data_IF_111714131313
#
_entry.id   IF_111714131313
#
_cell.length_a   1.000
_cell.length_b   1.000
_cell.length_c   1.000
_cell.angle_alpha   90.00
_cell.angle_beta   90.00
_cell.angle_gamma   90.00
#
_symmetry.space_group_name_H-M   'P 1'
#
loop_
_entity.id
_entity.type
_entity.pdbx_description
1 polymer ?
#
# COMPACT_ATOMS: atom_id res chain seq x y z
N UNK A 1 -2.15 10.49 24.12
CA UNK A 1 -2.51 11.05 23.11
C UNK A 1 -1.16 11.42 21.97
N UNK A 2 -0.82 11.21 20.82
CA UNK A 2 -0.08 11.24 20.10
C UNK A 2 0.18 12.31 19.51
N UNK A 3 1.01 13.07 19.41
CA UNK A 3 1.17 14.59 19.20
C UNK A 3 1.71 15.01 17.95
N UNK A 4 0.59 15.84 17.19
CA UNK A 4 0.80 16.03 15.67
C UNK A 4 1.66 15.65 14.63
N UNK A 5 3.33 16.07 15.55
CA UNK A 5 4.07 15.99 14.87
C UNK A 5 4.34 14.36 14.08
N UNK A 6 3.99 13.23 15.08
CA UNK A 6 4.25 12.01 15.24
C UNK A 6 3.45 11.31 14.18
N UNK A 7 2.15 11.95 13.88
CA UNK A 7 1.43 11.29 13.34
C UNK A 7 2.05 10.36 11.89
N UNK A 8 2.76 11.00 10.82
CA UNK A 8 3.15 10.82 10.30
C UNK A 8 4.43 9.63 10.24
N UNK A 9 4.70 8.91 11.28
CA UNK A 9 5.10 8.31 11.35
C UNK A 9 4.78 7.20 12.25
N UNK A 10 3.59 7.11 12.60
CA UNK A 10 2.42 6.34 12.60
C UNK A 10 1.92 5.19 11.94
N UNK A 11 1.76 6.99 10.61
CA UNK A 11 0.73 6.50 8.92
C UNK A 11 2.13 5.43 8.69
N UNK A 12 3.21 5.99 8.62
CA UNK A 12 3.96 5.11 7.95
C UNK A 12 4.29 3.48 8.40
N UNK A 13 3.61 3.69 9.69
CA UNK A 13 4.27 2.16 10.22
C UNK A 13 2.80 1.51 10.03
N UNK A 14 1.97 2.30 9.95
CA UNK A 14 0.97 1.56 9.01
C UNK A 14 0.61 0.88 8.04
N UNK A 15 1.29 1.58 7.16
CA UNK A 15 1.59 1.33 5.64
C UNK A 15 2.51 0.30 5.14
N UNK A 16 3.61 0.54 6.37
CA UNK A 16 4.39 -0.74 6.39
C UNK A 16 3.93 -2.10 6.92
N UNK A 17 3.17 -1.85 7.87
CA UNK A 17 2.22 -2.91 7.92
C UNK A 17 1.94 -4.06 7.50
N UNK A 18 0.77 -2.79 6.49
CA UNK A 18 -0.19 -3.30 5.48
C UNK A 18 0.29 -4.16 4.46
N UNK A 19 1.50 -3.61 3.97
CA UNK A 19 2.12 -4.04 2.99
C UNK A 19 3.08 -5.34 3.09
N UNK A 20 3.45 -5.54 4.33
CA UNK A 20 3.89 -6.65 4.98
C UNK A 20 3.10 -7.71 4.84
N UNK A 21 1.48 -7.74 5.67
CA UNK A 21 0.60 -8.51 5.22
C UNK A 21 0.30 -8.65 3.80
N UNK A 22 0.30 -7.86 2.71
CA UNK A 22 0.05 -8.09 1.45
C UNK A 22 0.76 -9.20 0.98
N UNK A 23 2.21 -9.33 1.10
CA UNK A 23 2.83 -9.84 0.65
C UNK A 23 2.63 -11.05 1.29
N UNK A 24 2.82 -11.36 2.44
CA UNK A 24 2.68 -12.78 3.38
C UNK A 24 0.99 -13.08 2.94
N UNK A 25 0.12 -12.72 2.82
CA UNK A 25 -1.01 -13.10 1.70
C UNK A 25 -0.61 -14.07 0.80
N UNK A 26 0.43 -14.05 -0.21
CA UNK A 26 0.88 -14.16 -1.38
C UNK A 26 1.79 -15.19 -1.32
N UNK A 27 2.53 -15.71 -0.20
CA UNK A 27 3.33 -16.26 -0.11
C UNK A 27 3.61 -17.67 -0.14
N UNK A 28 4.48 -18.45 -1.27
CA UNK A 28 3.99 -19.87 -2.00
C UNK A 28 3.14 -19.79 -3.07
N UNK A 29 2.44 -18.70 -2.83
CA UNK A 29 1.53 -18.77 -4.09
C UNK A 29 2.40 -18.56 -5.74
N UNK A 30 1.55 -19.02 -6.48
CA UNK A 30 1.56 -18.66 -8.33
C UNK A 30 0.92 -17.61 -8.50
N UNK A 31 1.02 -16.60 -9.64
CA UNK A 31 0.30 -16.09 -10.16
C UNK A 31 -1.11 -17.02 -10.45
N UNK A 32 -0.93 -18.03 -11.24
CA UNK A 32 -2.27 -18.63 -11.30
C UNK A 32 -3.12 -19.22 -10.32
N UNK A 33 -2.51 -19.31 -8.79
CA UNK A 33 -3.05 -19.53 -7.81
C UNK A 33 -3.76 -18.28 -7.31
N UNK A 34 -3.23 -17.38 -7.46
CA UNK A 34 -3.59 -16.03 -6.38
C UNK A 34 -4.99 -15.80 -7.91
N UNK A 35 -4.62 -16.06 -8.64
CA UNK A 35 -5.54 -15.37 -10.08
C UNK A 35 -7.33 -16.39 -9.81
N UNK A 36 -7.05 -17.47 -9.26
CA UNK A 36 -8.07 -18.51 -8.64
C UNK A 36 -8.48 -18.37 -7.50
N UNK A 37 -8.62 -17.22 -6.41
CA UNK A 37 -8.19 -17.37 -5.26
C UNK A 37 -8.66 -16.21 -4.47
N UNK A 38 -10.18 -16.14 -4.95
CA UNK A 38 -10.97 -14.51 -4.64
C UNK A 38 -10.73 -14.35 -3.06
N UNK A 39 -10.83 -15.21 -2.01
CA UNK A 39 -10.50 -15.00 -0.72
C UNK A 39 -8.72 -14.16 -0.42
N UNK A 40 -7.90 -14.57 -1.19
CA UNK A 40 -6.81 -14.03 -0.93
C UNK A 40 -6.78 -12.57 -1.95
N UNK A 41 -7.34 -12.29 -3.31
CA UNK A 41 -7.50 -11.31 -3.69
C UNK A 41 -8.39 -9.83 -3.10
N UNK A 42 -9.30 -10.72 -2.44
CA UNK A 42 -9.61 -9.51 -1.62
C UNK A 42 -9.28 -9.26 -0.35
N UNK A 43 -8.48 -9.92 0.83
CA UNK A 43 -7.57 -9.46 1.79
C UNK A 43 -6.39 -8.48 1.31
N UNK A 44 -5.63 -9.00 -0.53
CA UNK A 44 -4.40 -8.54 -0.66
C UNK A 44 -5.33 -6.67 -0.66
N UNK A 45 -6.13 -6.82 -0.99
CA UNK A 45 -7.03 -5.43 -2.29
C UNK A 45 -7.17 -4.72 -0.65
N UNK A 46 -8.12 -5.06 0.06
CA UNK A 46 -8.08 -4.39 1.45
C UNK A 46 -6.86 -3.36 1.76
N UNK A 47 -5.70 -4.86 1.65
CA UNK A 47 -4.66 -3.92 2.32
C UNK A 47 -3.53 -2.89 1.63
N UNK A 48 -4.04 -3.34 0.44
CA UNK A 48 -3.69 -1.86 -0.83
C UNK A 48 -4.71 -1.07 -0.81
N UNK A 49 -5.97 -0.72 -0.56
CA UNK A 49 -6.44 0.19 0.46
C UNK A 49 -6.21 0.90 1.34
N UNK A 50 -5.90 0.53 2.04
CA UNK A 50 -5.21 0.90 3.81
C UNK A 50 -4.24 1.97 3.06
N UNK A 51 -3.49 0.91 2.25
CA UNK A 51 -1.78 1.49 2.11
C UNK A 51 -2.10 3.26 1.36
N UNK A 52 -3.33 3.33 0.19
CA UNK A 52 -3.63 4.25 -0.45
C UNK A 52 -4.10 5.17 0.44
N UNK A 53 -5.00 4.85 1.29
CA UNK A 53 -6.35 5.74 2.02
C UNK A 53 -4.88 6.69 3.11
N UNK A 54 -3.66 5.77 3.38
CA UNK A 54 -2.74 6.37 4.40
C UNK A 54 -1.85 7.31 3.22
N UNK A 55 -1.48 6.85 2.37
CA UNK A 55 -0.90 8.15 1.46
C UNK A 55 -1.41 9.41 0.74
N UNK A 56 -3.19 8.77 0.65
CA UNK A 56 -3.79 10.07 0.52
C UNK A 56 -3.95 11.00 1.77
N UNK A 57 -4.02 10.78 3.10
CA UNK A 57 -3.82 11.65 4.08
C UNK A 57 -2.39 12.12 4.51
N UNK A 58 -1.03 11.47 3.79
CA UNK A 58 -0.19 12.13 4.04
C UNK A 58 -0.12 13.55 3.12
N UNK A 59 -0.08 13.11 1.81
CA UNK A 59 -0.71 14.15 0.61
C UNK A 59 -0.88 15.34 1.77
N UNK A 60 -2.42 14.98 1.85
CA UNK A 60 -3.12 16.01 2.42
C UNK A 60 -2.76 16.87 3.37
N UNK A 61 -2.46 16.51 4.79
CA UNK A 61 -1.91 16.61 5.86
C UNK A 61 -0.57 16.72 6.64
N UNK A 62 0.78 16.43 5.06
CA UNK A 62 1.80 16.46 6.17
C UNK A 62 2.49 15.95 4.36
N UNK A 63 2.14 17.19 3.72
CA UNK A 63 2.48 17.65 2.09
C UNK A 63 3.85 17.74 2.07
N UNK A 64 4.65 18.55 2.97
CA UNK A 64 6.07 18.71 3.61
C UNK A 64 6.80 17.31 3.48
N UNK A 65 6.34 16.69 4.54
CA UNK A 65 6.81 15.20 4.71
C UNK A 65 6.91 14.11 3.34
N UNK A 66 5.84 14.41 2.61
CA UNK A 66 6.12 13.59 1.78
C UNK A 66 6.65 14.14 0.37
N UNK A 67 7.41 15.45 0.39
CA UNK A 67 7.98 16.21 -0.83
C UNK A 67 9.48 15.83 -0.34
N UNK A 68 9.51 15.94 1.05
CA UNK A 68 10.81 15.21 1.09
C UNK A 68 11.32 13.84 1.08
N UNK A 69 10.48 13.03 0.56
CA UNK A 69 10.87 11.75 0.51
C UNK A 69 9.70 10.88 -1.19
N UNK A 70 10.52 11.69 -1.67
CA UNK A 70 9.95 11.44 -3.69
C UNK A 70 10.47 10.07 -3.75
N UNK A 71 11.02 9.11 -3.08
CA UNK A 71 11.46 7.70 -3.06
C UNK A 71 10.35 6.94 -3.36
N UNK A 72 9.43 7.24 -2.40
CA UNK A 72 7.58 6.66 -2.19
C UNK A 72 6.67 7.48 -2.97
N UNK A 73 6.23 6.41 -3.47
CA UNK A 73 5.11 6.99 -4.91
C UNK A 73 3.66 7.21 -4.47
N UNK A 74 4.00 8.42 -3.47
CA UNK A 74 2.62 8.83 -2.59
C UNK A 74 1.40 8.63 -3.75
N UNK A 75 1.92 9.60 -4.98
CA UNK A 75 0.33 9.77 -5.71
C UNK A 75 -0.03 8.56 -6.86
N UNK A 76 1.08 7.93 -6.77
CA UNK A 76 0.69 6.07 -7.43
C UNK A 76 -0.20 5.67 -6.81
N UNK A 77 -0.30 5.43 -5.42
CA UNK A 77 -0.57 4.59 -3.99
C UNK A 77 -2.14 5.20 -3.83
N UNK A 78 -2.39 6.72 -4.21
CA UNK A 78 -3.40 7.04 -4.01
C UNK A 78 -4.00 7.32 -5.66
N UNK A 79 -3.70 7.02 -6.13
CA UNK A 79 -4.71 6.88 -7.65
C UNK A 79 -5.31 5.11 -7.35
N UNK A 80 -3.91 4.06 -7.13
CA UNK A 80 -4.34 2.73 -7.00
C UNK A 80 -6.00 3.04 -6.21
N UNK A 81 -5.73 3.32 -5.32
CA UNK A 81 -6.33 3.45 -4.22
C UNK A 81 -8.29 3.72 -4.93
N UNK A 82 -7.98 4.96 -5.48
CA UNK A 82 -9.00 5.89 -6.39
C UNK A 82 -9.52 4.86 -6.92
N UNK A 83 -9.06 3.93 -7.95
CA UNK A 83 -9.18 2.94 -8.77
C UNK A 83 -9.87 2.07 -8.02
N UNK A 84 -9.64 1.31 -6.96
CA UNK A 84 -10.20 0.33 -6.39
C UNK A 84 -11.50 0.83 -5.48
N UNK A 85 -11.67 1.89 -5.15
CA UNK A 85 -12.65 2.26 -4.26
C UNK A 85 -14.12 2.49 -5.44
N UNK A 86 -13.67 3.48 -6.65
CA UNK A 86 -14.39 2.94 -7.89
C UNK A 86 -14.66 2.64 -8.48
N UNK A 87 -13.63 1.79 -9.16
CA UNK A 87 -14.30 0.62 -9.87
C UNK A 87 -13.80 -0.80 -9.54
N UNK A 88 -13.86 -1.37 -8.72
CA UNK A 88 -13.75 -2.81 -7.60
C UNK A 88 -14.20 -3.52 -9.01
N UNK A 89 -15.23 -3.29 -9.33
CA UNK A 89 -15.55 -4.54 -10.71
C UNK A 89 -14.56 -4.89 -11.70
N UNK A 90 -13.59 -3.84 -12.07
CA UNK A 90 -13.30 -3.71 -13.12
C UNK A 90 -11.23 -3.65 -13.03
N UNK A 91 -11.16 -4.47 -11.57
CA UNK A 91 -9.78 -4.28 -11.36
C UNK A 91 -8.79 -5.52 -11.77
N UNK A 92 -7.77 -4.75 -12.55
CA UNK A 92 -7.51 -6.15 -12.87
C UNK A 92 -6.31 -7.14 -12.15
N UNK A 93 -6.36 -8.41 -11.96
CA UNK A 93 -5.50 -8.81 -10.83
C UNK A 93 -4.26 -9.09 -11.29
N UNK A 94 -4.26 -9.67 -12.86
CA UNK A 94 -2.70 -9.40 -13.05
C UNK A 94 -1.85 -8.37 -12.04
N UNK A 95 -2.80 -6.86 -12.41
CA UNK A 95 -1.90 -5.55 -11.82
C UNK A 95 -1.55 -6.05 -10.25
N UNK A 96 -2.89 -6.34 -9.41
CA UNK A 96 -3.16 -6.42 -8.53
C UNK A 96 -1.48 -7.49 -7.63
N UNK A 97 -1.47 -8.55 -8.58
CA UNK A 97 -0.22 -9.95 -8.23
C UNK A 97 0.78 -8.95 -8.10
N UNK A 98 0.86 -8.08 -9.34
CA UNK A 98 2.16 -7.40 -9.81
C UNK A 98 2.95 -6.10 -8.76
N UNK A 99 1.75 -6.03 -8.30
CA UNK A 99 1.88 -4.63 -7.52
C UNK A 99 2.10 -5.22 -6.11
N UNK A 100 1.81 -6.40 -5.88
CA UNK A 100 2.37 -7.17 -4.73
C UNK A 100 4.19 -7.26 -4.61
N UNK A 101 3.90 -8.40 -6.16
CA UNK A 101 5.17 -9.04 -6.17
C UNK A 101 6.40 -8.16 -6.69
N UNK A 102 6.09 -7.00 -6.97
CA UNK A 102 7.05 -5.98 -7.74
C UNK A 102 6.96 -4.41 -7.24
N UNK A 103 5.96 -4.29 -6.34
CA UNK A 103 6.09 -2.93 -6.01
C UNK A 103 6.23 -3.23 -4.20
N UNK A 104 5.80 -3.99 -3.93
CA UNK A 104 5.17 -3.62 -2.41
C UNK A 104 6.92 -4.42 -1.48
N UNK A 105 7.98 -4.51 -2.29
CA UNK A 105 9.19 -4.96 -1.70
C UNK A 105 9.79 -3.71 -1.80
N UNK A 106 9.66 -2.62 -2.56
CA UNK A 106 10.20 -2.09 -2.78
C UNK A 106 9.92 -0.69 -1.85
N UNK A 107 8.49 -0.76 -1.34
CA UNK A 107 7.98 0.36 -0.92
C UNK A 107 7.99 -0.18 0.80
N UNK A 108 8.33 -1.46 0.82
CA UNK A 108 8.75 -1.85 2.63
C UNK A 108 10.08 -1.29 2.72
N UNK A 109 10.99 -1.51 1.84
CA UNK A 109 12.65 -1.09 2.29
C UNK A 109 12.36 0.36 2.34
N UNK A 110 12.21 0.94 1.83
CA UNK A 110 12.31 2.69 2.01
C UNK A 110 10.93 3.34 3.01
N UNK A 111 9.97 2.30 3.23
CA UNK A 111 9.28 2.62 4.46
C UNK A 111 9.94 2.45 5.55
N UNK A 112 10.68 1.36 5.74
CA UNK A 112 11.16 1.02 7.05
C UNK A 112 12.68 1.77 7.53
N UNK A 113 13.41 2.57 6.05
CA UNK A 113 14.45 3.69 6.62
C UNK A 113 13.54 4.88 6.97
N UNK A 114 12.04 5.44 6.89
CA UNK A 114 11.08 6.41 7.37
C UNK A 114 11.01 5.88 9.01
N UNK A 115 11.13 4.67 9.78
CA UNK A 115 10.57 4.16 10.89
C UNK A 115 11.88 4.08 11.90
N UNK A 116 13.29 4.50 11.44
CA UNK A 116 14.07 4.03 12.23
C UNK A 116 14.18 4.96 13.27
#
# INVERSE_FOLDING_TARGET
MTAPQNRQVDYVALMLNAATQARRYTEGMSQADFLEDSKTQDAVIMKLLVIGELAAQLLEEHNEFTGRHPEIPWHQMKGMRNRMAHGYFELNMDVVWDTVQLALPDLEANLRLLTR
#
